data_IF_289718457445
#
_entry.id   IF_289718457445
#
_cell.length_a   1.000
_cell.length_b   1.000
_cell.length_c   1.000
_cell.angle_alpha   90.00
_cell.angle_beta   90.00
_cell.angle_gamma   90.00
#
_symmetry.space_group_name_H-M   'P 1'
#
loop_
_entity.id
_entity.type
_entity.pdbx_description
1 polymer ?
#
# COMPACT_ATOMS: atom_id res chain seq x y z
N UNK A 1 -47.46 -90.51 -49.79
CA UNK A 1 -48.99 -90.44 -50.19
C UNK A 1 -49.23 -92.03 -49.63
N UNK A 2 -50.91 -91.68 -49.75
CA UNK A 2 -50.89 -93.04 -49.09
C UNK A 2 -51.31 -94.02 -49.87
N UNK A 3 -50.90 -95.55 -49.52
CA UNK A 3 -50.37 -96.26 -50.21
C UNK A 3 -51.59 -96.89 -51.04
N UNK A 4 -52.79 -96.46 -50.86
CA UNK A 4 -54.41 -96.43 -51.97
C UNK A 4 -53.86 -95.84 -53.01
N UNK A 5 -53.73 -94.61 -52.89
CA UNK A 5 -53.46 -93.15 -54.38
C UNK A 5 -52.16 -94.04 -55.53
N UNK A 6 -51.61 -94.69 -54.42
CA UNK A 6 -50.01 -95.47 -55.86
C UNK A 6 -50.52 -96.78 -56.20
N UNK A 7 -51.32 -97.27 -55.69
CA UNK A 7 -51.68 -98.52 -55.76
C UNK A 7 -53.15 -98.10 -57.19
N UNK A 8 -53.76 -96.90 -57.35
CA UNK A 8 -54.69 -96.65 -58.09
C UNK A 8 -54.24 -95.98 -59.58
N UNK A 9 -53.12 -94.94 -59.30
CA UNK A 9 -52.36 -94.77 -60.77
C UNK A 9 -50.99 -95.27 -61.24
N UNK A 10 -50.69 -96.29 -60.83
CA UNK A 10 -49.69 -97.32 -61.08
C UNK A 10 -50.30 -98.80 -61.87
N UNK A 11 -50.53 -99.54 -62.74
CA UNK A 11 -50.86 -101.12 -62.88
C UNK A 11 -50.12 -101.84 -62.43
N UNK A 12 -49.67 -102.37 -60.94
CA UNK A 12 -49.27 -103.14 -60.54
C UNK A 12 -48.26 -104.46 -60.65
N UNK A 13 -49.72 -105.00 -61.99
CA UNK A 13 -49.74 -106.10 -62.51
C UNK A 13 -48.31 -106.06 -63.60
N UNK A 14 -47.97 -104.88 -64.17
CA UNK A 14 -46.40 -105.02 -65.04
C UNK A 14 -45.46 -104.63 -64.18
N UNK A 15 -44.17 -105.13 -65.02
CA UNK A 15 -42.96 -104.51 -64.32
C UNK A 15 -42.94 -102.89 -64.49
N UNK A 16 -43.15 -102.61 -65.30
CA UNK A 16 -42.66 -101.42 -66.05
C UNK A 16 -43.47 -100.54 -64.76
N UNK A 17 -44.78 -100.51 -64.64
CA UNK A 17 -45.45 -99.84 -63.50
C UNK A 17 -45.25 -99.67 -62.34
N UNK A 18 -44.77 -100.96 -61.58
CA UNK A 18 -44.12 -101.63 -60.12
C UNK A 18 -42.13 -100.63 -60.46
N UNK A 19 -42.19 -100.42 -61.11
CA UNK A 19 -40.69 -99.48 -61.12
C UNK A 19 -40.69 -98.09 -61.42
N UNK A 20 -41.98 -97.46 -61.85
CA UNK A 20 -41.94 -96.31 -61.48
C UNK A 20 -42.75 -95.92 -60.55
N UNK A 21 -43.45 -96.74 -59.95
CA UNK A 21 -43.43 -96.52 -58.63
C UNK A 21 -43.12 -96.60 -57.49
N UNK A 22 -41.79 -97.44 -57.79
CA UNK A 22 -40.86 -97.63 -56.71
C UNK A 22 -40.15 -96.58 -57.04
N UNK A 23 -39.87 -95.89 -58.24
CA UNK A 23 -38.16 -95.06 -58.11
C UNK A 23 -39.10 -93.75 -57.64
N UNK A 24 -40.96 -93.20 -57.94
CA UNK A 24 -41.50 -92.26 -57.19
C UNK A 24 -41.24 -92.42 -55.47
N UNK A 25 -41.35 -93.64 -55.27
CA UNK A 25 -41.70 -93.83 -53.80
C UNK A 25 -40.13 -93.41 -53.14
N UNK A 26 -38.93 -94.27 -53.73
CA UNK A 26 -37.59 -94.49 -53.43
C UNK A 26 -37.36 -91.92 -53.42
N UNK A 27 -37.79 -91.44 -54.52
CA UNK A 27 -37.84 -90.23 -54.34
C UNK A 27 -38.55 -89.30 -53.31
N UNK A 28 -39.67 -89.92 -53.23
CA UNK A 28 -40.91 -89.15 -51.66
C UNK A 28 -39.88 -90.27 -50.41
N UNK A 29 -39.04 -91.05 -50.18
CA UNK A 29 -38.61 -91.52 -49.11
C UNK A 29 -36.91 -90.80 -49.33
N UNK A 30 -36.63 -90.81 -50.22
CA UNK A 30 -35.22 -89.41 -49.84
C UNK A 30 -35.92 -87.58 -49.59
N UNK A 31 -36.65 -87.69 -50.06
CA UNK A 31 -36.90 -86.34 -49.63
C UNK A 31 -37.43 -86.10 -48.06
N UNK A 32 -37.87 -86.98 -47.87
CA UNK A 32 -38.37 -87.07 -46.62
C UNK A 32 -37.53 -87.44 -45.49
N UNK A 33 -36.41 -88.42 -46.01
CA UNK A 33 -35.19 -88.16 -44.81
C UNK A 33 -34.84 -86.76 -44.91
N UNK A 34 -34.10 -86.68 -46.32
CA UNK A 34 -33.43 -85.13 -46.14
C UNK A 34 -33.88 -84.53 -45.10
N UNK A 35 -35.54 -83.78 -45.12
CA UNK A 35 -36.03 -83.20 -44.38
C UNK A 35 -36.26 -83.48 -42.86
N UNK A 36 -35.97 -85.21 -42.53
CA UNK A 36 -35.70 -85.31 -41.31
C UNK A 36 -34.83 -85.41 -40.59
N UNK A 37 -33.22 -85.37 -41.40
CA UNK A 37 -31.78 -85.38 -41.05
C UNK A 37 -31.87 -84.10 -40.93
N UNK A 38 -32.57 -83.04 -41.33
CA UNK A 38 -32.40 -81.56 -41.32
C UNK A 38 -33.29 -81.35 -40.04
N UNK A 39 -34.41 -82.01 -39.48
CA UNK A 39 -35.14 -81.44 -38.95
C UNK A 39 -34.25 -82.45 -37.48
N UNK A 40 -33.60 -83.80 -36.94
CA UNK A 40 -33.19 -84.05 -36.43
C UNK A 40 -31.97 -83.82 -36.32
N UNK A 41 -31.15 -82.63 -37.24
CA UNK A 41 -29.86 -82.34 -36.63
C UNK A 41 -30.26 -80.66 -36.24
N UNK A 42 -31.31 -79.85 -36.27
CA UNK A 42 -31.92 -78.77 -35.80
C UNK A 42 -32.50 -79.15 -34.10
N UNK A 43 -32.71 -80.44 -33.76
CA UNK A 43 -32.81 -81.01 -32.70
C UNK A 43 -32.10 -80.96 -31.91
N UNK A 44 -30.97 -81.96 -32.06
CA UNK A 44 -29.43 -81.88 -31.36
C UNK A 44 -28.53 -80.79 -31.67
N UNK A 45 -28.76 -79.95 -32.25
CA UNK A 45 -28.45 -78.39 -32.17
C UNK A 45 -29.30 -77.72 -30.79
N UNK A 46 -30.53 -77.84 -30.66
CA UNK A 46 -30.97 -77.27 -30.24
C UNK A 46 -31.07 -77.57 -28.51
N UNK A 47 -30.88 -78.81 -28.40
CA UNK A 47 -30.24 -79.62 -27.03
C UNK A 47 -28.91 -79.43 -26.75
N UNK A 48 -28.22 -79.19 -27.61
CA UNK A 48 -27.18 -78.44 -27.01
C UNK A 48 -26.92 -77.21 -26.62
N UNK A 49 -28.20 -76.37 -27.57
CA UNK A 49 -28.28 -75.33 -26.95
C UNK A 49 -28.34 -75.02 -25.15
N UNK A 50 -29.36 -76.24 -25.37
CA UNK A 50 -30.24 -75.97 -24.22
C UNK A 50 -29.63 -76.86 -23.10
N UNK A 51 -28.55 -77.30 -23.26
CA UNK A 51 -28.28 -77.94 -22.28
C UNK A 51 -27.05 -77.01 -21.57
N UNK A 52 -26.20 -76.12 -22.95
CA UNK A 52 -25.29 -75.42 -22.23
C UNK A 52 -26.29 -74.03 -21.33
N UNK A 53 -27.02 -73.74 -22.16
CA UNK A 53 -28.06 -72.58 -21.25
C UNK A 53 -28.74 -73.14 -19.51
N UNK A 54 -28.68 -74.27 -19.51
CA UNK A 54 -29.04 -74.70 -18.15
C UNK A 54 -27.89 -74.91 -17.43
N UNK A 55 -26.46 -75.36 -17.88
CA UNK A 55 -25.07 -75.13 -17.07
C UNK A 55 -25.37 -73.66 -16.77
N UNK A 56 -25.56 -72.72 -17.63
CA UNK A 56 -24.66 -71.01 -17.71
C UNK A 56 -26.04 -70.82 -16.62
N UNK A 57 -27.26 -71.44 -16.41
CA UNK A 57 -28.33 -71.10 -15.42
C UNK A 57 -27.62 -71.75 -13.85
N UNK A 58 -27.05 -72.62 -13.78
CA UNK A 58 -26.58 -72.90 -12.60
C UNK A 58 -25.50 -72.57 -12.25
N UNK A 59 -25.00 -71.79 -13.23
CA UNK A 59 -23.46 -70.88 -12.71
C UNK A 59 -23.94 -69.68 -12.79
N UNK A 60 -24.89 -68.71 -12.82
CA UNK A 60 -25.44 -67.85 -12.57
C UNK A 60 -25.87 -67.92 -11.17
N UNK A 61 -26.54 -69.53 -10.85
CA UNK A 61 -27.25 -69.13 -9.61
C UNK A 61 -26.27 -69.14 -8.34
N UNK A 62 -24.99 -69.63 -8.52
CA UNK A 62 -23.70 -70.12 -7.75
C UNK A 62 -23.41 -68.55 -7.59
N UNK A 63 -23.14 -67.51 -8.84
CA UNK A 63 -22.72 -66.10 -9.31
C UNK A 63 -23.75 -65.58 -8.10
N UNK A 64 -24.70 -65.80 -7.63
CA UNK A 64 -26.11 -64.95 -7.50
C UNK A 64 -25.92 -65.49 -5.92
N UNK A 65 -25.70 -66.34 -5.36
CA UNK A 65 -24.97 -67.03 -4.08
C UNK A 65 -24.13 -66.82 -3.33
N UNK A 66 -23.00 -66.12 -4.66
CA UNK A 66 -21.45 -65.91 -3.84
C UNK A 66 -21.56 -64.30 -4.00
N UNK A 67 -22.73 -63.64 -4.69
CA UNK A 67 -22.97 -61.86 -4.63
C UNK A 67 -23.59 -61.73 -3.60
N UNK A 68 -24.54 -62.54 -3.05
CA UNK A 68 -25.58 -62.10 -2.08
C UNK A 68 -24.88 -62.32 -0.81
N UNK A 69 -23.52 -63.59 -0.71
CA UNK A 69 -22.61 -63.80 0.55
C UNK A 69 -21.54 -62.23 0.55
N UNK A 70 -21.13 -62.22 -0.42
CA UNK A 70 -20.51 -60.79 -0.48
C UNK A 70 -21.31 -59.63 0.05
N UNK A 71 -22.20 -59.45 -0.61
CA UNK A 71 -23.30 -58.20 -0.05
C UNK A 71 -23.61 -58.27 1.31
N UNK A 72 -23.80 -59.32 1.75
CA UNK A 72 -23.89 -59.93 3.84
C UNK A 72 -22.74 -59.07 4.43
N UNK A 73 -21.71 -59.61 3.47
CA UNK A 73 -20.23 -59.63 4.36
C UNK A 73 -19.84 -58.10 4.38
N UNK A 74 -20.34 -57.59 3.49
CA UNK A 74 -19.98 -56.14 3.07
C UNK A 74 -21.26 -54.86 4.10
N UNK A 75 -22.11 -55.21 3.87
CA UNK A 75 -23.19 -54.65 4.71
C UNK A 75 -22.82 -54.93 6.64
N UNK A 76 -22.37 -56.11 7.27
CA UNK A 76 -22.10 -56.68 8.53
C UNK A 76 -20.99 -55.53 8.56
N UNK A 77 -19.39 -55.47 7.19
CA UNK A 77 -18.74 -54.82 7.38
C UNK A 77 -18.75 -53.11 7.80
N UNK A 78 -19.78 -52.57 7.11
CA UNK A 78 -20.16 -51.31 6.92
C UNK A 78 -21.13 -50.89 8.30
N UNK A 79 -21.60 -52.14 8.89
CA UNK A 79 -22.06 -51.73 10.29
C UNK A 79 -21.24 -51.63 11.59
N UNK A 80 -20.01 -52.83 11.40
CA UNK A 80 -19.08 -52.52 12.20
C UNK A 80 -18.42 -51.29 12.04
N UNK A 81 -17.96 -50.72 11.02
CA UNK A 81 -17.42 -49.48 10.42
C UNK A 81 -17.90 -48.60 11.15
N UNK A 82 -19.49 -48.80 11.13
CA UNK A 82 -20.24 -47.03 11.31
C UNK A 82 -20.15 -46.79 12.95
N UNK A 83 -20.41 -47.69 13.70
CA UNK A 83 -20.43 -48.29 15.02
C UNK A 83 -19.01 -47.94 15.53
N UNK A 84 -17.43 -48.65 14.85
CA UNK A 84 -16.50 -47.98 15.36
C UNK A 84 -16.14 -46.41 15.44
N UNK A 85 -16.63 -45.77 14.06
CA UNK A 85 -16.71 -44.35 13.91
C UNK A 85 -17.38 -43.30 14.43
N UNK A 86 -18.63 -44.54 15.08
CA UNK A 86 -19.59 -43.46 16.09
C UNK A 86 -18.96 -43.30 17.60
N UNK A 87 -18.45 -44.80 18.11
CA UNK A 87 -17.46 -44.69 19.17
C UNK A 87 -16.16 -43.73 18.98
N UNK A 88 -15.33 -43.53 18.45
CA UNK A 88 -14.45 -42.74 17.74
C UNK A 88 -14.32 -41.75 17.71
N UNK A 89 -15.89 -40.58 16.99
CA UNK A 89 -16.27 -39.67 16.77
C UNK A 89 -16.59 -38.85 18.68
N UNK A 90 -17.46 -40.02 19.43
CA UNK A 90 -18.00 -39.93 20.87
C UNK A 90 -16.58 -39.49 21.52
N UNK A 91 -15.10 -40.59 21.84
CA UNK A 91 -13.82 -40.75 21.91
C UNK A 91 -13.32 -39.39 21.85
N UNK A 92 -13.51 -38.65 20.30
CA UNK A 92 -12.70 -37.10 19.72
C UNK A 92 -12.93 -36.42 20.67
N UNK A 93 -14.31 -36.23 21.09
CA UNK A 93 -15.27 -34.71 21.33
C UNK A 93 -15.15 -34.90 22.70
N UNK A 94 -14.59 -36.39 23.42
CA UNK A 94 -14.65 -36.13 24.97
C UNK A 94 -13.17 -35.43 25.23
N UNK A 95 -12.22 -36.05 24.61
CA UNK A 95 -10.52 -36.01 24.26
C UNK A 95 -10.66 -34.26 24.10
N UNK A 96 -11.17 -33.59 23.25
CA UNK A 96 -11.44 -32.35 22.67
C UNK A 96 -11.59 -31.38 24.09
N UNK A 97 -13.14 -31.95 24.65
CA UNK A 97 -13.26 -31.36 25.20
C UNK A 97 -12.50 -31.19 26.93
N UNK A 98 -11.78 -32.03 26.73
CA UNK A 98 -10.90 -32.65 28.20
C UNK A 98 -9.56 -31.82 27.67
N UNK A 99 -8.82 -31.78 26.71
CA UNK A 99 -8.18 -30.70 26.32
C UNK A 99 -8.58 -29.21 26.35
N UNK A 100 -9.17 -29.14 25.97
CA UNK A 100 -10.37 -27.33 26.53
C UNK A 100 -10.24 -26.84 27.99
N UNK A 101 -10.36 -28.18 28.57
CA UNK A 101 -10.60 -27.86 29.87
C UNK A 101 -9.03 -27.80 30.59
N UNK A 102 -8.47 -28.61 30.14
CA UNK A 102 -6.88 -28.59 30.88
C UNK A 102 -6.22 -26.90 29.91
N UNK A 103 -6.19 -27.12 28.72
CA UNK A 103 -5.70 -25.41 28.33
C UNK A 103 -6.26 -24.44 29.15
N UNK A 104 -7.77 -23.90 29.72
CA UNK A 104 -8.74 -23.60 30.55
C UNK A 104 -7.79 -23.09 32.23
N UNK A 105 -7.24 -24.25 32.20
CA UNK A 105 -6.97 -24.30 33.55
C UNK A 105 -5.36 -23.92 33.91
N UNK A 106 -4.57 -24.27 32.84
CA UNK A 106 -3.57 -23.96 32.69
C UNK A 106 -3.47 -22.03 32.32
N UNK A 107 -4.94 -21.89 31.93
CA UNK A 107 -4.29 -20.10 31.50
C UNK A 107 -4.91 -19.54 32.76
N UNK A 108 -6.05 -20.45 33.54
CA UNK A 108 -6.45 -19.88 34.78
C UNK A 108 -5.39 -19.63 36.33
N UNK A 109 -4.37 -20.56 36.11
CA UNK A 109 -3.19 -20.59 36.77
C UNK A 109 -1.94 -19.63 36.27
N UNK A 110 -2.01 -19.73 34.75
CA UNK A 110 -0.79 -18.36 34.18
C UNK A 110 -1.73 -17.02 34.80
N UNK A 111 -2.89 -16.91 34.61
CA UNK A 111 -3.44 -15.86 34.58
C UNK A 111 -3.29 -15.10 36.17
N UNK A 112 -3.05 -16.06 37.00
CA UNK A 112 -2.78 -15.30 38.60
C UNK A 112 -1.30 -15.59 38.68
N UNK A 113 -0.57 -16.21 38.24
CA UNK A 113 1.09 -16.14 38.49
C UNK A 113 1.62 -15.02 37.31
N UNK A 114 1.10 -14.21 36.26
CA UNK A 114 1.19 -13.45 36.13
C UNK A 114 0.79 -12.01 36.54
N UNK A 115 -0.52 -11.81 37.20
CA UNK A 115 -0.86 -10.29 38.06
C UNK A 115 0.21 -10.51 39.52
N UNK A 116 0.30 -11.93 39.86
CA UNK A 116 1.32 -11.37 40.95
C UNK A 116 2.80 -11.69 41.25
N UNK A 117 2.97 -11.98 39.71
CA UNK A 117 4.07 -11.78 38.88
C UNK A 117 4.97 -10.30 38.63
N UNK A 118 3.50 -9.50 37.90
CA UNK A 118 3.67 -8.20 37.83
C UNK A 118 3.81 -7.30 39.09
N UNK A 119 3.08 -7.48 40.19
CA UNK A 119 3.40 -6.94 41.24
C UNK A 119 4.79 -7.08 42.03
N UNK A 120 5.15 -8.11 42.07
CA UNK A 120 6.43 -8.35 42.76
C UNK A 120 7.31 -7.87 41.83
N UNK A 121 7.59 -7.96 40.43
CA UNK A 121 8.16 -7.27 39.37
C UNK A 121 8.32 -6.13 39.61
N UNK A 122 7.04 -5.13 39.93
CA UNK A 122 6.87 -3.68 40.77
C UNK A 122 7.77 -3.05 41.76
N UNK A 123 7.76 -4.31 42.64
CA UNK A 123 8.65 -4.40 44.21
C UNK A 123 9.98 -4.37 44.20
N UNK A 124 10.33 -5.53 43.12
CA UNK A 124 11.88 -5.56 42.44
C UNK A 124 12.15 -4.77 41.99
N UNK A 125 11.62 -3.67 41.31
CA UNK A 125 12.59 -2.83 40.49
C UNK A 125 12.89 -3.13 38.94
N UNK A 126 11.74 -4.54 38.72
CA UNK A 126 12.59 -5.03 37.75
C UNK A 126 11.36 -5.05 36.39
N UNK A 127 11.54 -4.26 35.68
CA UNK A 127 10.42 -4.16 34.51
C UNK A 127 10.21 -4.76 33.59
N UNK A 128 11.40 -5.32 33.06
CA UNK A 128 11.51 -6.56 32.04
C UNK A 128 10.77 -7.56 32.48
N UNK A 129 11.02 -8.35 33.46
CA UNK A 129 9.94 -9.54 33.72
C UNK A 129 8.37 -8.90 33.83
N UNK A 130 8.48 -8.05 34.53
CA UNK A 130 6.82 -7.50 34.11
C UNK A 130 6.01 -7.86 33.21
N UNK A 131 6.68 -6.83 32.22
CA UNK A 131 6.60 -6.53 31.00
C UNK A 131 6.29 -7.85 29.90
N UNK A 132 7.29 -9.04 30.12
CA UNK A 132 7.18 -10.41 30.24
C UNK A 132 5.88 -11.03 30.35
N UNK A 133 5.51 -11.01 31.52
CA UNK A 133 4.30 -11.40 32.40
C UNK A 133 3.01 -10.63 31.77
N UNK A 134 2.90 -9.47 31.43
CA UNK A 134 1.85 -8.60 30.37
C UNK A 134 1.71 -9.05 29.02
N UNK A 135 2.89 -9.36 28.70
CA UNK A 135 2.99 -9.77 27.00
C UNK A 135 2.69 -10.94 26.92
N UNK A 136 2.79 -12.30 28.26
CA UNK A 136 2.18 -13.30 28.38
C UNK A 136 0.60 -13.57 28.15
N UNK A 137 0.09 -12.47 29.59
CA UNK A 137 -1.50 -12.09 29.07
C UNK A 137 -2.09 -11.71 28.26
N UNK A 138 -1.26 -10.78 27.16
CA UNK A 138 -2.20 -10.52 25.86
C UNK A 138 -1.48 -11.52 25.00
N UNK A 139 -1.43 -12.54 24.87
CA UNK A 139 -1.49 -13.82 24.18
C UNK A 139 -2.36 -14.90 24.27
N UNK A 140 -2.93 -14.68 25.71
CA UNK A 140 -3.99 -15.44 26.11
C UNK A 140 -5.19 -15.47 25.59
N UNK A 141 -6.26 -16.71 25.08
CA UNK A 141 -7.17 -16.49 24.44
C UNK A 141 -8.33 -16.10 25.42
N UNK A 142 -8.86 -14.64 24.90
CA UNK A 142 -10.42 -14.16 25.34
C UNK A 142 -11.82 -15.34 26.12
N UNK A 143 -11.33 -16.73 25.25
CA UNK A 143 -12.53 -17.56 25.41
C UNK A 143 -12.44 -18.51 26.72
N UNK A 144 -11.10 -18.28 27.42
CA UNK A 144 -11.38 -19.06 29.02
C UNK A 144 -11.87 -18.78 30.13
N UNK A 145 -12.41 -17.49 29.41
CA UNK A 145 -12.63 -16.97 31.17
C UNK A 145 -14.66 -16.60 31.21
N UNK A 146 -14.83 -17.08 30.73
CA UNK A 146 -16.67 -17.05 30.34
C UNK A 146 -16.90 -18.10 31.77
N UNK A 147 -16.39 -18.87 32.34
CA UNK A 147 -16.86 -20.47 32.89
C UNK A 147 -16.34 -19.85 34.55
N UNK A 148 -15.37 -18.85 34.58
CA UNK A 148 -14.93 -18.10 35.69
C UNK A 148 -16.06 -17.60 36.47
N UNK A 149 -17.18 -16.66 35.54
CA UNK A 149 -18.13 -15.74 36.43
C UNK A 149 -19.36 -16.69 37.01
N UNK A 150 -19.41 -17.78 36.39
CA UNK A 150 -20.14 -18.88 37.69
C UNK A 150 -19.79 -19.09 38.92
N UNK A 151 -18.49 -18.69 39.05
CA UNK A 151 -18.64 -19.08 40.82
C UNK A 151 -18.10 -17.90 41.25
N UNK A 152 -18.45 -16.59 41.22
CA UNK A 152 -18.90 -15.36 41.99
C UNK A 152 -17.30 -14.79 42.71
N UNK A 153 -16.28 -15.37 41.94
CA UNK A 153 -15.10 -14.98 42.37
C UNK A 153 -14.55 -13.81 41.70
N UNK A 154 -14.14 -12.44 42.10
CA UNK A 154 -13.13 -11.41 41.53
C UNK A 154 -13.04 -12.30 40.12
N UNK A 155 -13.16 -11.00 38.87
CA UNK A 155 -13.05 -11.63 37.53
C UNK A 155 -11.01 -11.55 38.10
N UNK A 156 -10.06 -12.37 37.40
CA UNK A 156 -8.94 -12.31 37.61
C UNK A 156 -7.82 -11.30 36.44
N UNK A 157 -9.11 -11.21 35.28
CA UNK A 157 -8.47 -10.58 34.59
C UNK A 157 -8.61 -8.75 35.16
N UNK A 158 -9.29 -8.83 35.82
CA UNK A 158 -9.62 -7.11 36.55
C UNK A 158 -8.44 -6.77 37.42
N UNK A 159 -7.94 -8.05 37.70
CA UNK A 159 -6.43 -7.92 38.93
C UNK A 159 -5.28 -7.52 38.07
N UNK A 160 -5.21 -8.31 36.96
CA UNK A 160 -4.41 -8.18 35.95
C UNK A 160 -4.19 -6.96 35.06
N UNK A 161 -5.01 -6.30 34.67
CA UNK A 161 -5.63 -5.49 34.25
C UNK A 161 -5.27 -3.72 34.67
N UNK A 162 -5.79 -3.61 36.39
CA UNK A 162 -4.73 -3.30 37.41
C UNK A 162 -3.48 -3.22 38.04
N UNK A 163 -2.81 -4.61 37.61
CA UNK A 163 -1.65 -4.53 37.78
C UNK A 163 -0.60 -4.20 36.47
N UNK A 164 -1.04 -4.71 35.38
CA UNK A 164 -0.25 -3.93 33.73
C UNK A 164 -0.56 -2.50 33.95
N UNK A 165 -2.23 -2.06 34.26
CA UNK A 165 -1.97 -0.25 34.51
C UNK A 165 -0.95 0.17 35.57
N UNK A 166 -0.79 -0.44 36.69
CA UNK A 166 -0.01 0.39 37.69
C UNK A 166 1.59 -0.12 37.10
N UNK A 167 1.78 -0.98 36.54
CA UNK A 167 3.16 -1.11 35.98
C UNK A 167 3.48 0.05 34.79
N UNK A 168 2.80 -0.02 34.17
CA UNK A 168 2.22 1.78 33.10
C UNK A 168 2.79 2.79 33.58
N UNK A 169 1.79 3.39 34.65
CA UNK A 169 2.50 4.43 35.53
C UNK A 169 3.82 4.53 36.18
N UNK A 170 4.39 3.43 36.86
CA UNK A 170 5.46 3.13 37.25
C UNK A 170 6.58 3.84 35.80
N UNK A 171 6.18 3.03 35.04
CA UNK A 171 7.19 3.03 33.41
C UNK A 171 6.85 4.32 33.12
N UNK A 172 5.79 5.00 32.89
CA UNK A 172 5.86 6.85 32.62
C UNK A 172 6.49 7.45 33.01
N UNK A 173 6.67 7.06 35.03
CA UNK A 173 7.10 7.98 35.78
C UNK A 173 8.45 7.57 35.82
N UNK A 174 9.45 6.87 35.32
CA UNK A 174 10.68 6.36 35.34
C UNK A 174 11.39 6.81 33.65
N UNK A 175 9.93 7.18 32.88
CA UNK A 175 10.79 7.65 31.83
C UNK A 175 10.66 9.04 31.47
N UNK A 176 9.78 9.55 32.33
CA UNK A 176 9.98 11.06 32.62
C UNK A 176 11.08 11.19 33.28
N UNK A 177 11.62 10.59 34.63
CA UNK A 177 12.44 11.01 35.28
C UNK A 177 14.05 10.87 34.26
N UNK A 178 14.31 9.93 33.46
CA UNK A 178 15.02 9.59 32.28
C UNK A 178 15.12 10.51 31.53
N UNK A 179 13.63 10.89 30.97
CA UNK A 179 13.91 11.89 30.16
C UNK A 179 14.09 13.42 30.58
N UNK A 180 14.21 13.69 31.84
CA UNK A 180 14.81 14.61 32.69
C UNK A 180 16.16 14.86 33.41
N UNK A 181 16.79 13.79 33.20
CA UNK A 181 18.35 13.37 33.10
C UNK A 181 19.09 13.31 31.95
N UNK A 182 18.50 13.15 30.75
CA UNK A 182 18.81 13.04 29.31
C UNK A 182 19.86 11.71 29.52
N UNK A 183 18.97 10.30 30.01
CA UNK A 183 19.77 9.20 30.21
C UNK A 183 19.21 8.69 28.97
N UNK A 184 20.12 8.49 28.25
CA UNK A 184 19.85 7.52 26.18
C UNK A 184 19.57 6.10 26.79
N UNK A 185 20.67 5.57 27.04
CA UNK A 185 20.39 3.99 27.62
C UNK A 185 19.14 3.57 27.98
N UNK A 186 18.84 4.25 29.45
CA UNK A 186 17.82 3.82 30.00
C UNK A 186 16.53 4.07 29.49
N UNK A 187 16.19 5.36 28.54
CA UNK A 187 15.43 5.96 27.62
C UNK A 187 15.17 4.96 26.64
N UNK A 188 15.86 4.15 25.86
CA UNK A 188 15.81 3.22 25.01
C UNK A 188 15.33 1.84 25.53
N UNK A 189 16.24 1.41 26.50
CA UNK A 189 15.50 0.12 27.59
C UNK A 189 14.08 0.11 28.20
N UNK A 190 14.03 1.37 28.54
CA UNK A 190 12.48 1.27 28.94
C UNK A 190 11.30 1.61 27.78
N UNK A 191 12.08 1.86 26.38
CA UNK A 191 10.76 2.04 25.22
C UNK A 191 10.83 0.63 24.76
N UNK A 192 11.48 0.19 24.97
CA UNK A 192 11.05 -1.30 24.30
C UNK A 192 10.59 -2.44 24.95
N UNK A 193 9.85 -2.00 26.57
CA UNK A 193 8.95 -2.03 27.22
C UNK A 193 7.41 -1.87 26.91
N UNK A 194 7.45 -0.56 26.31
CA UNK A 194 6.25 -0.33 25.78
C UNK A 194 5.53 -1.56 24.78
N UNK A 195 6.32 -1.68 23.57
CA UNK A 195 5.34 -2.62 23.33
C UNK A 195 4.77 -3.99 23.83
N UNK A 196 5.81 -4.65 24.87
CA UNK A 196 5.82 -5.89 25.38
C UNK A 196 4.14 -5.86 26.39
N UNK A 197 3.89 -4.28 26.34
CA UNK A 197 2.97 -3.98 27.15
C UNK A 197 1.57 -4.04 26.64
N UNK A 198 1.54 -3.63 24.96
CA UNK A 198 0.51 -3.86 23.79
C UNK A 198 0.08 -2.55 23.76
N UNK A 199 1.27 -1.40 24.15
CA UNK A 199 0.83 0.21 24.60
C UNK A 199 2.30 0.86 23.68
N UNK A 200 2.21 0.66 22.52
CA UNK A 200 3.52 0.74 21.58
C UNK A 200 2.63 2.48 21.47
N UNK A 201 1.85 2.82 21.45
CA UNK A 201 1.62 4.07 21.00
C UNK A 201 2.04 5.22 21.81
N UNK A 202 1.48 4.96 23.22
CA UNK A 202 1.92 5.53 24.57
C UNK A 202 3.06 5.86 24.53
N UNK A 203 4.15 4.65 24.21
CA UNK A 203 5.83 4.99 24.28
C UNK A 203 6.24 5.94 23.55
N UNK A 204 5.63 5.76 21.96
CA UNK A 204 6.15 6.79 20.90
C UNK A 204 5.91 8.32 20.83
N UNK A 205 4.43 8.42 22.26
CA UNK A 205 3.95 9.90 22.33
C UNK A 205 5.61 10.09 23.18
N UNK A 206 5.39 9.52 24.05
CA UNK A 206 6.47 9.95 25.44
C UNK A 206 7.51 10.10 24.77
N UNK A 207 8.26 9.44 23.98
CA UNK A 207 9.43 9.41 23.01
C UNK A 207 9.70 10.79 21.96
N UNK A 208 8.49 10.96 21.73
CA UNK A 208 7.90 12.44 20.83
C UNK A 208 8.07 13.65 21.29
N UNK A 209 7.86 13.54 22.90
CA UNK A 209 7.33 14.90 23.57
C UNK A 209 9.14 14.65 23.92
N UNK A 210 9.52 13.84 24.53
CA UNK A 210 10.74 14.54 24.69
C UNK A 210 11.97 15.02 23.67
N UNK A 211 12.04 14.02 22.52
CA UNK A 211 13.00 14.28 21.28
C UNK A 211 12.36 16.03 20.99
N UNK A 212 10.94 16.35 20.84
CA UNK A 212 10.38 17.84 20.86
C UNK A 212 10.85 18.91 21.38
N UNK A 213 11.28 18.75 22.63
CA UNK A 213 11.78 19.41 23.52
C UNK A 213 13.15 19.05 23.27
N UNK A 214 13.95 18.36 22.87
CA UNK A 214 15.37 18.45 22.85
C UNK A 214 14.93 19.07 21.41
N UNK A 215 14.77 18.75 20.47
CA UNK A 215 14.89 19.74 19.15
C UNK A 215 14.46 21.04 18.95
N UNK A 216 12.95 21.47 20.37
CA UNK A 216 13.02 23.39 20.20
C UNK A 216 14.28 23.57 20.79
N UNK A 217 15.08 22.86 21.85
CA UNK A 217 16.27 23.77 21.93
C UNK A 217 17.39 23.94 21.26
N UNK A 218 17.58 23.04 20.20
CA UNK A 218 18.45 23.13 19.09
C UNK A 218 17.98 24.20 18.15
N UNK A 219 16.74 23.98 17.80
CA UNK A 219 16.16 25.17 16.84
C UNK A 219 16.33 26.24 17.41
N UNK A 220 15.96 26.58 18.82
CA UNK A 220 15.93 28.05 19.29
C UNK A 220 17.44 28.12 18.82
N UNK A 221 18.21 27.95 19.27
CA UNK A 221 19.69 28.47 18.57
C UNK A 221 19.97 28.54 17.58
N UNK A 222 19.70 27.19 16.49
CA UNK A 222 19.50 27.46 15.09
C UNK A 222 19.10 28.93 14.72
N UNK A 223 17.86 29.74 14.99
CA UNK A 223 16.82 30.50 14.93
C UNK A 223 17.89 31.82 14.75
N UNK A 224 19.01 31.54 15.34
CA UNK A 224 19.81 32.86 15.24
C UNK A 224 20.34 33.27 14.23
N UNK A 225 20.04 34.62 13.51
CA UNK A 225 21.19 34.71 12.17
C UNK A 225 22.01 35.74 12.66
N UNK A 226 23.32 35.30 12.19
CA UNK A 226 24.59 36.36 12.46
C UNK A 226 24.51 37.16 11.06
N UNK A 227 24.61 38.58 11.70
CA UNK A 227 24.69 39.31 10.04
C UNK A 227 23.64 39.62 9.36
N UNK A 228 22.23 40.04 9.73
CA UNK A 228 21.17 40.57 9.09
C UNK A 228 21.16 41.14 7.84
N UNK A 229 22.39 41.71 7.72
CA UNK A 229 22.38 43.08 6.38
C UNK A 229 23.68 42.43 5.76
N UNK A 230 23.98 41.35 5.50
CA UNK A 230 24.68 40.25 4.60
C UNK A 230 24.11 40.37 3.56
N UNK A 231 24.61 40.46 2.52
CA UNK A 231 23.75 39.88 1.10
C UNK A 231 23.79 38.04 0.71
N UNK A 232 24.49 37.68 1.46
CA UNK A 232 24.86 36.33 1.55
C UNK A 232 23.14 35.29 2.03
N UNK A 233 22.79 34.52 1.62
CA UNK A 233 21.52 33.42 1.93
C UNK A 233 21.65 33.49 3.41
N UNK A 234 21.63 33.91 4.53
CA UNK A 234 21.92 33.77 5.91
C UNK A 234 19.92 33.24 6.38
N UNK A 235 19.31 33.66 5.93
CA UNK A 235 17.84 33.45 6.30
C UNK A 235 18.01 32.00 5.88
N UNK A 236 18.06 31.76 4.60
CA UNK A 236 18.17 30.13 4.24
C UNK A 236 18.73 29.04 5.11
N UNK A 237 19.71 29.37 5.10
CA UNK A 237 20.77 28.85 5.95
C UNK A 237 20.43 28.62 7.34
N UNK A 238 19.83 29.82 7.89
CA UNK A 238 19.20 29.71 9.41
C UNK A 238 17.78 28.32 9.35
N UNK A 239 17.16 28.79 7.95
CA UNK A 239 15.93 28.00 8.02
C UNK A 239 16.51 26.06 7.60
N UNK A 240 17.47 26.17 7.04
CA UNK A 240 18.46 24.65 6.58
C UNK A 240 18.77 23.96 7.96
N UNK A 241 19.36 24.97 8.87
CA UNK A 241 19.73 24.05 10.33
C UNK A 241 18.26 24.40 11.02
N UNK A 242 17.21 24.85 10.80
CA UNK A 242 16.25 24.28 11.72
C UNK A 242 15.37 23.36 10.89
N UNK A 243 15.17 22.86 9.93
CA UNK A 243 14.76 22.00 8.91
C UNK A 243 15.48 20.33 8.97
N UNK A 244 17.13 20.98 9.24
CA UNK A 244 18.02 19.76 9.82
C UNK A 244 17.78 19.23 10.91
N UNK A 245 17.77 20.45 12.52
CA UNK A 245 17.10 19.28 13.78
C UNK A 245 15.88 18.82 13.79
N UNK A 246 14.56 19.23 13.20
CA UNK A 246 13.34 18.30 12.82
C UNK A 246 13.86 17.12 11.89
N UNK A 247 14.62 17.18 11.42
CA UNK A 247 14.47 15.51 10.50
C UNK A 247 15.68 15.15 11.33
N UNK A 248 16.05 15.72 12.04
CA UNK A 248 17.67 14.04 12.88
C UNK A 248 16.71 13.75 13.99
N UNK A 249 15.79 14.70 14.51
CA UNK A 249 14.45 14.33 15.67
C UNK A 249 13.84 13.66 15.07
N UNK A 250 13.42 13.53 14.37
CA UNK A 250 12.27 12.64 13.50
C UNK A 250 13.14 11.19 12.91
N UNK A 251 13.94 11.60 12.30
CA UNK A 251 14.88 9.97 12.36
C UNK A 251 15.41 9.64 13.66
N UNK A 252 15.91 10.03 13.96
CA UNK A 252 15.61 9.73 15.74
C UNK A 252 14.49 8.79 16.63
N UNK A 253 13.43 9.42 16.22
CA UNK A 253 11.97 9.01 16.44
C UNK A 253 12.10 7.54 15.56
N UNK A 254 12.32 7.96 14.31
CA UNK A 254 11.83 6.50 13.41
C UNK A 254 12.47 5.35 13.99
N UNK A 255 13.75 5.66 14.22
CA UNK A 255 15.13 4.19 14.64
C UNK A 255 14.23 3.75 15.64
N UNK A 256 14.22 4.26 16.83
CA UNK A 256 13.81 4.15 18.30
C UNK A 256 12.56 3.52 18.00
N UNK A 257 11.12 3.99 17.16
CA UNK A 257 10.68 3.13 16.79
C UNK A 257 9.99 2.13 16.00
N UNK A 258 11.12 1.69 15.45
CA UNK A 258 11.65 0.29 14.63
C UNK A 258 10.76 -0.81 15.37
N UNK A 259 10.57 -1.26 16.27
CA UNK A 259 9.85 -2.10 16.90
C UNK A 259 8.23 -2.14 16.32
N UNK A 260 7.91 -0.57 16.48
CA UNK A 260 6.32 -0.49 15.96
C UNK A 260 6.54 0.39 14.90
N UNK A 261 6.11 0.02 13.71
CA UNK A 261 6.15 0.31 12.57
C UNK A 261 4.65 1.18 12.55
N UNK A 262 4.73 2.49 11.38
CA UNK A 262 2.93 3.21 11.08
C UNK A 262 2.93 4.16 12.29
N UNK A 263 4.04 4.26 13.58
CA UNK A 263 3.53 5.19 14.57
C UNK A 263 4.36 6.55 14.14
N UNK A 264 5.04 6.68 12.80
CA UNK A 264 5.87 7.79 12.97
C UNK A 264 5.13 8.97 12.31
N UNK A 265 3.74 9.14 12.17
CA UNK A 265 3.10 10.52 12.37
C UNK A 265 2.68 11.27 13.85
N UNK A 266 2.63 10.01 14.70
CA UNK A 266 2.45 10.48 16.03
C UNK A 266 3.98 11.58 16.40
N UNK A 267 5.13 10.89 16.27
CA UNK A 267 6.42 11.35 16.02
C UNK A 267 6.85 13.36 15.83
N UNK A 268 5.90 13.17 14.38
CA UNK A 268 5.74 14.29 13.65
C UNK A 268 5.07 15.42 14.44
N UNK A 269 3.79 14.87 14.54
CA UNK A 269 2.61 15.84 15.32
C UNK A 269 3.65 16.64 16.96
N UNK A 270 4.15 16.00 17.37
CA UNK A 270 5.05 16.43 18.32
C UNK A 270 6.22 17.20 18.25
N UNK A 271 6.72 16.86 16.66
CA UNK A 271 8.25 17.78 16.28
C UNK A 271 7.80 18.82 15.49
N UNK A 272 6.74 18.51 14.38
CA UNK A 272 6.70 19.58 13.86
C UNK A 272 6.33 20.89 14.15
N UNK A 273 5.55 20.91 15.52
CA UNK A 273 5.40 22.58 15.82
C UNK A 273 6.59 23.33 16.35
N UNK A 274 7.71 22.58 16.71
CA UNK A 274 8.48 22.87 16.79
C UNK A 274 9.50 24.21 15.86
N UNK A 275 9.30 22.96 14.61
CA UNK A 275 10.32 23.59 13.77
C UNK A 275 9.07 24.41 12.78
N UNK A 276 8.03 24.49 12.73
CA UNK A 276 6.95 25.54 12.31
C UNK A 276 7.27 26.98 13.13
N UNK A 277 7.31 27.02 14.37
CA UNK A 277 7.59 28.19 15.10
C UNK A 277 8.89 28.68 14.97
N UNK A 278 10.06 27.76 14.68
CA UNK A 278 11.68 28.29 13.90
C UNK A 278 11.52 28.92 12.89
N UNK A 279 10.79 28.62 11.97
CA UNK A 279 11.05 29.34 10.70
C UNK A 279 9.85 30.20 10.59
N UNK A 280 8.83 30.30 11.25
CA UNK A 280 7.86 31.23 11.07
C UNK A 280 8.68 32.31 11.30
N UNK A 281 9.83 32.26 12.97
CA UNK A 281 10.20 33.27 13.38
C UNK A 281 11.31 33.82 12.34
N UNK A 282 12.39 32.87 11.67
CA UNK A 282 12.76 32.97 10.75
C UNK A 282 12.85 33.99 9.35
N UNK A 283 10.97 33.53 9.01
CA UNK A 283 10.77 34.33 8.18
C UNK A 283 10.00 35.52 8.19
N UNK A 284 9.66 36.06 9.10
CA UNK A 284 9.13 37.15 9.66
C UNK A 284 10.18 38.07 10.08
N UNK A 285 11.22 37.32 10.69
CA UNK A 285 12.95 38.59 10.57
C UNK A 285 13.40 38.78 9.39
N UNK A 286 13.41 37.77 8.03
CA UNK A 286 13.33 38.12 6.78
C UNK A 286 12.37 38.86 5.81
N UNK A 287 11.45 39.23 6.59
CA UNK A 287 10.22 39.75 5.64
C UNK A 287 10.47 41.37 6.30
N UNK A 288 10.37 41.35 8.14
CA UNK A 288 10.82 42.84 8.25
C UNK A 288 12.69 43.35 7.73
N UNK A 289 13.59 42.07 7.88
CA UNK A 289 15.18 42.64 7.63
C UNK A 289 15.23 43.15 5.74
N UNK A 290 14.39 42.72 4.77
CA UNK A 290 14.47 42.79 3.55
C UNK A 290 13.16 43.38 2.90
N UNK A 291 12.34 44.39 4.21
CA UNK A 291 11.30 45.30 3.70
C UNK A 291 10.42 44.32 3.13
N UNK A 292 9.96 43.26 2.67
CA UNK A 292 9.20 42.83 1.82
C UNK A 292 7.85 43.07 1.71
N UNK A 293 7.26 43.62 0.49
CA UNK A 293 5.94 44.56 0.34
C UNK A 293 5.18 43.68 -0.66
N UNK A 294 4.24 43.52 -0.53
CA UNK A 294 3.14 43.02 -1.59
C UNK A 294 3.42 44.28 -2.92
N UNK A 295 4.51 45.52 -2.65
CA UNK A 295 4.43 46.28 -4.26
C UNK A 295 5.90 46.41 -3.73
N UNK A 296 6.84 45.41 -4.52
CA UNK A 296 7.88 45.68 -4.45
C UNK A 296 8.35 46.98 -5.05
N UNK A 297 7.85 47.37 -5.90
CA UNK A 297 7.91 49.16 -7.04
C UNK A 297 8.38 50.13 -5.54
N UNK A 298 7.73 50.63 -4.60
CA UNK A 298 7.68 51.22 -3.33
C UNK A 298 9.29 51.21 -2.52
N UNK A 299 9.65 49.84 -2.59
CA UNK A 299 10.72 49.63 -1.13
C UNK A 299 12.66 49.50 -2.06
N UNK A 300 12.51 49.27 -3.89
CA UNK A 300 13.39 49.05 -4.07
C UNK A 300 13.95 50.55 -5.19
N UNK A 301 15.42 50.65 -5.44
CA UNK A 301 15.94 51.76 -5.93
C UNK A 301 16.13 51.12 -7.37
N UNK A 302 16.53 49.79 -7.82
CA UNK A 302 16.81 49.22 -8.75
C UNK A 302 16.25 47.80 -8.74
N UNK A 303 15.96 47.49 -10.11
CA UNK A 303 15.97 45.75 -10.38
C UNK A 303 17.09 45.26 -9.96
N UNK A 304 18.24 45.24 -9.95
CA UNK A 304 19.20 44.51 -9.70
C UNK A 304 19.63 44.24 -8.42
N UNK A 305 18.96 45.49 -7.68
CA UNK A 305 19.16 45.13 -5.76
C UNK A 305 18.30 44.40 -5.47
N UNK A 306 17.00 43.70 -6.31
CA UNK A 306 16.17 42.78 -5.92
C UNK A 306 16.74 41.01 -5.61
N UNK A 307 17.87 41.25 -6.94
CA UNK A 307 18.19 39.75 -7.17
C UNK A 307 18.81 38.85 -5.74
N UNK A 308 19.57 38.97 -4.90
CA UNK A 308 19.87 38.64 -3.52
C UNK A 308 18.77 37.97 -2.90
N UNK A 309 17.77 38.82 -2.57
CA UNK A 309 16.86 38.58 -1.88
C UNK A 309 15.86 37.74 -2.74
N UNK A 310 15.58 37.72 -4.16
CA UNK A 310 14.74 36.88 -5.02
C UNK A 310 15.40 35.35 -4.80
N UNK A 311 17.01 35.34 -4.97
CA UNK A 311 17.75 33.97 -4.32
C UNK A 311 17.85 33.27 -3.38
N UNK A 312 17.64 34.54 -2.19
CA UNK A 312 17.50 33.94 -0.78
C UNK A 312 15.59 33.23 -0.56
N UNK A 313 15.13 33.69 -1.04
CA UNK A 313 13.66 33.41 -0.95
C UNK A 313 13.24 32.41 -1.78
N UNK A 314 14.16 31.99 -3.11
CA UNK A 314 14.01 30.94 -3.79
C UNK A 314 14.60 29.81 -2.95
N UNK A 315 15.53 29.97 -2.30
CA UNK A 315 16.63 28.91 -1.69
C UNK A 315 15.59 28.73 -0.57
N UNK A 316 15.37 29.73 0.35
CA UNK A 316 14.32 29.27 1.37
C UNK A 316 12.96 28.64 1.32
N UNK A 317 12.56 28.98 0.09
CA UNK A 317 11.01 28.01 -0.08
C UNK A 317 11.79 26.59 -0.56
N UNK A 318 12.29 26.74 -1.38
CA UNK A 318 13.78 25.27 -2.09
C UNK A 318 13.60 24.19 -0.40
N UNK A 319 14.24 24.51 -0.01
CA UNK A 319 14.50 24.26 2.28
C UNK A 319 13.73 23.72 2.26
N UNK A 320 12.52 24.40 2.60
CA UNK A 320 10.92 24.01 3.37
C UNK A 320 10.23 22.64 1.98
N UNK A 321 10.32 23.27 0.68
CA UNK A 321 9.84 21.75 -0.27
C UNK A 321 10.76 20.35 0.22
N UNK A 322 12.28 20.46 0.03
CA UNK A 322 12.77 19.82 0.36
C UNK A 322 12.36 19.05 1.75
N UNK A 323 12.80 19.30 2.62
CA UNK A 323 12.06 19.12 4.23
C UNK A 323 10.57 18.45 4.18
N UNK A 324 9.32 18.98 3.42
CA UNK A 324 8.28 17.71 3.17
C UNK A 324 8.42 17.15 2.16
N UNK A 325 9.61 16.91 1.09
CA UNK A 325 9.71 15.85 0.49
C UNK A 325 10.28 14.68 1.41
N UNK A 326 11.29 14.97 2.43
CA UNK A 326 11.98 14.35 2.84
C UNK A 326 10.91 13.48 3.82
N UNK A 327 9.97 14.11 4.57
CA UNK A 327 8.86 13.70 5.72
C UNK A 327 8.58 12.49 5.04
N UNK A 328 7.85 12.96 3.61
CA UNK A 328 6.93 12.04 2.93
C UNK A 328 7.93 10.47 2.51
N UNK A 329 9.09 10.86 2.45
CA UNK A 329 9.95 9.70 1.90
C UNK A 329 10.73 8.79 3.29
N UNK A 330 10.34 9.25 4.76
CA UNK A 330 10.62 8.68 5.87
C UNK A 330 9.18 8.07 6.13
N UNK A 331 8.11 8.79 6.30
CA UNK A 331 6.69 7.85 6.18
C UNK A 331 6.72 6.81 5.55
N UNK A 332 7.17 7.10 4.00
CA UNK A 332 7.51 5.55 3.18
C UNK A 332 8.05 4.40 3.78
N UNK A 333 9.37 5.33 3.72
CA UNK A 333 10.43 3.21 4.90
C UNK A 333 9.60 3.15 5.85
N UNK A 334 9.00 4.01 6.94
CA UNK A 334 8.24 3.28 7.78
C UNK A 334 6.78 2.61 7.83
N UNK A 335 5.90 2.86 6.68
CA UNK A 335 5.38 2.24 6.46
C UNK A 335 5.86 1.14 5.62
N UNK A 336 6.84 0.34 4.89
CA UNK A 336 7.31 0.06 3.79
C UNK A 336 6.82 -1.75 4.60
N UNK A 337 6.73 -1.81 5.87
CA UNK A 337 6.63 -3.26 7.12
C UNK A 337 4.77 -4.13 7.10
N UNK A 338 4.34 -2.80 6.62
CA UNK A 338 2.68 -2.61 7.04
C UNK A 338 1.82 -3.26 5.63
N UNK A 339 1.06 -3.73 5.95
CA UNK A 339 -0.49 -4.05 4.91
C UNK A 339 -0.84 -2.69 4.24
N UNK A 340 -1.09 -3.03 2.91
CA UNK A 340 -1.75 -1.80 2.04
C UNK A 340 -2.32 -1.17 2.74
N UNK A 341 -3.61 -1.56 3.41
CA UNK A 341 -4.56 -0.50 4.41
C UNK A 341 -3.61 0.40 5.22
N UNK A 342 -3.10 -0.03 6.11
CA UNK A 342 -2.13 0.47 6.80
C UNK A 342 -1.53 1.34 6.48
N UNK A 343 -0.26 0.91 5.72
CA UNK A 343 -0.03 1.64 4.50
C UNK A 343 -0.47 3.08 4.05
N UNK A 344 -1.09 2.89 3.89
CA UNK A 344 -2.43 3.91 3.33
C UNK A 344 -2.45 4.77 4.70
N UNK A 345 -3.12 4.47 5.41
CA UNK A 345 -3.38 5.39 6.34
C UNK A 345 -2.29 6.04 7.16
N UNK A 346 -1.14 5.31 7.69
CA UNK A 346 -0.20 6.12 7.71
C UNK A 346 0.42 7.01 6.87
N UNK A 347 0.06 7.07 5.64
CA UNK A 347 1.28 8.15 4.49
C UNK A 347 -0.11 9.09 4.78
N UNK A 348 -1.25 8.46 4.98
CA UNK A 348 -2.68 9.84 4.62
C UNK A 348 -2.49 10.92 5.86
N UNK A 349 -2.31 10.00 7.13
CA UNK A 349 -2.04 10.71 8.58
C UNK A 349 -1.01 11.98 8.32
N UNK A 350 0.42 11.48 7.82
CA UNK A 350 1.37 12.07 7.59
C UNK A 350 1.33 13.39 6.74
N UNK A 351 0.41 12.95 5.49
CA UNK A 351 -0.16 14.30 4.69
C UNK A 351 -1.19 15.29 5.11
N UNK A 352 -1.95 14.87 5.95
CA UNK A 352 -2.92 15.68 6.38
C UNK A 352 -2.13 16.59 7.45
N UNK A 353 -0.94 15.86 8.05
CA UNK A 353 -0.37 16.90 9.07
C UNK A 353 0.22 17.71 7.82
N UNK A 354 1.36 17.13 7.14
CA UNK A 354 1.54 18.32 6.15
C UNK A 354 0.71 19.71 5.76
N UNK A 355 -0.12 19.11 5.53
CA UNK A 355 -1.53 20.26 4.83
C UNK A 355 -2.25 20.79 5.93
N UNK A 356 -2.19 20.55 7.10
CA UNK A 356 -2.69 21.50 7.86
C UNK A 356 -1.32 22.14 9.02
N UNK A 357 0.03 21.63 8.68
CA UNK A 357 0.81 22.55 9.43
C UNK A 357 0.82 23.93 8.97
N UNK A 358 1.42 24.92 9.96
CA UNK A 358 2.14 26.09 10.02
C UNK A 358 2.85 26.56 9.16
N UNK A 359 3.86 25.90 9.23
CA UNK A 359 5.17 25.41 7.64
C UNK A 359 4.53 25.59 6.30
N UNK A 360 3.75 24.90 5.98
CA UNK A 360 2.67 25.02 4.35
C UNK A 360 2.15 26.69 4.29
N UNK A 361 1.72 26.70 5.66
CA UNK A 361 1.33 28.35 5.20
C UNK A 361 2.29 29.05 5.21
N UNK A 362 3.50 29.28 5.72
CA UNK A 362 4.62 29.98 5.94
C UNK A 362 5.65 29.76 4.22
N UNK A 363 5.63 28.41 3.79
CA UNK A 363 6.22 28.74 2.36
C UNK A 363 5.17 28.85 1.36
N UNK A 364 3.90 29.22 1.51
CA UNK A 364 2.69 30.11 1.10
C UNK A 364 3.49 31.34 0.61
N UNK A 365 3.18 31.83 1.91
CA UNK A 365 3.82 33.44 2.46
C UNK A 365 5.35 34.07 1.54
N UNK A 366 6.17 33.29 1.25
CA UNK A 366 7.85 32.90 1.00
C UNK A 366 7.23 33.41 -0.65
N UNK A 367 6.22 31.91 -1.02
CA UNK A 367 6.68 31.73 -2.38
C UNK A 367 5.32 33.05 -3.11
N UNK A 368 4.75 34.09 -2.05
CA UNK A 368 3.99 34.96 -2.93
C UNK A 368 4.57 36.24 -2.60
N UNK A 369 5.52 36.33 -1.96
CA UNK A 369 6.85 37.24 -1.58
C UNK A 369 7.72 37.29 -2.91
N UNK A 370 8.48 35.87 -2.84
CA UNK A 370 9.16 35.65 -4.44
C UNK A 370 8.13 35.81 -5.62
N UNK A 371 6.99 35.35 -5.84
CA UNK A 371 6.38 35.55 -6.37
C UNK A 371 6.07 37.30 -7.09
N UNK A 372 5.98 38.20 -6.21
CA UNK A 372 5.63 39.37 -6.38
C UNK A 372 7.28 40.18 -7.13
N UNK A 373 8.11 39.45 -6.22
CA UNK A 373 9.05 40.76 -6.48
C UNK A 373 9.77 39.77 -7.73
N UNK A 374 9.68 38.28 -8.01
CA UNK A 374 10.29 37.85 -9.69
C UNK A 374 9.44 38.55 -10.66
N UNK A 375 8.19 38.99 -10.75
CA UNK A 375 7.57 39.86 -11.46
C UNK A 375 8.13 40.42 -11.40
N UNK A 376 8.11 41.97 -10.75
CA UNK A 376 8.93 43.20 -11.09
C UNK A 376 9.95 43.43 -11.17
N UNK A 377 11.08 42.32 -11.11
CA UNK A 377 12.32 42.04 -11.70
C UNK A 377 12.21 41.73 -12.89
N UNK A 378 11.20 40.89 -13.50
CA UNK A 378 11.23 40.60 -14.81
C UNK A 378 10.59 41.88 -15.45
N UNK A 379 9.57 42.33 -15.27
CA UNK A 379 8.81 44.01 -15.86
C UNK A 379 9.96 44.76 -15.51
N UNK A 380 10.67 45.51 -14.84
CA UNK A 380 11.60 46.57 -14.62
C UNK A 380 12.76 46.03 -15.76
N UNK A 381 13.69 44.97 -15.48
CA UNK A 381 14.23 44.53 -16.71
C UNK A 381 14.28 44.58 -18.02
N UNK A 382 13.09 43.89 -18.15
CA UNK A 382 12.57 44.20 -19.38
C UNK A 382 12.58 45.43 -20.09
N UNK A 383 11.70 46.16 -19.51
CA UNK A 383 11.50 47.74 -19.66
C UNK A 383 13.03 48.62 -19.31
N UNK A 384 13.81 48.22 -18.81
CA UNK A 384 14.94 48.83 -18.60
C UNK A 384 15.94 48.68 -20.41
N UNK A 385 15.76 47.05 -20.57
CA UNK A 385 16.28 46.73 -21.97
C UNK A 385 15.91 47.45 -23.08
N UNK A 386 14.71 47.74 -23.17
CA UNK A 386 13.57 48.27 -24.18
C UNK A 386 14.10 49.94 -24.09
N UNK A 387 14.24 50.31 -23.44
CA UNK A 387 14.89 51.72 -23.05
C UNK A 387 16.20 52.05 -23.65
N UNK A 388 16.80 51.06 -23.46
CA UNK A 388 18.37 50.74 -23.10
C UNK A 388 18.67 50.58 -25.23
N UNK A 389 17.60 50.12 -25.77
CA UNK A 389 18.14 49.55 -27.03
C UNK A 389 17.88 50.05 -27.67
N UNK A 390 18.63 50.25 -28.99
CA UNK A 390 18.98 51.50 -29.52
C UNK A 390 19.20 50.85 -30.87
N UNK A 391 17.98 51.26 -32.23
CA UNK A 391 18.60 50.66 -33.65
C UNK A 391 20.21 50.89 -34.35
N UNK A 392 20.37 49.95 -34.57
CA UNK A 392 21.75 50.19 -34.89
C UNK A 392 21.95 50.15 -36.55
N UNK A 393 22.10 51.10 -37.26
CA UNK A 393 22.38 51.35 -38.60
C UNK A 393 23.07 49.85 -39.41
N UNK A 394 22.44 48.99 -40.16
CA UNK A 394 23.28 47.64 -40.77
C UNK A 394 22.91 46.66 -40.07
N UNK A 395 22.52 46.59 -38.71
CA UNK A 395 22.85 45.08 -38.04
C UNK A 395 21.27 44.58 -38.13
N UNK A 396 21.48 43.37 -38.69
CA UNK A 396 20.09 42.38 -39.29
C UNK A 396 19.49 41.56 -37.56
N UNK A 397 20.18 42.00 -36.77
CA UNK A 397 19.64 41.87 -35.06
C UNK A 397 19.44 42.18 -34.39
N UNK A 398 18.48 42.61 -33.55
CA UNK A 398 18.49 43.46 -32.42
C UNK A 398 19.40 42.74 -30.86
N UNK A 399 19.96 43.49 -30.10
CA UNK A 399 20.60 43.26 -28.79
C UNK A 399 19.24 42.98 -27.87
N UNK A 400 18.41 43.68 -28.40
CA UNK A 400 17.00 43.36 -27.34
C UNK A 400 16.34 42.18 -27.26
N UNK A 401 16.48 41.24 -28.08
CA UNK A 401 16.16 40.10 -28.31
C UNK A 401 16.74 39.10 -27.15
N UNK A 402 18.39 39.34 -27.60
CA UNK A 402 19.18 38.47 -26.63
C UNK A 402 19.49 39.14 -25.03
N UNK A 403 19.12 40.36 -24.47
CA UNK A 403 18.43 40.66 -23.31
C UNK A 403 17.56 40.15 -22.82
N UNK A 404 16.27 40.43 -23.71
CA UNK A 404 15.19 39.91 -22.76
C UNK A 404 15.20 38.09 -23.06
N UNK A 405 15.71 37.76 -23.70
CA UNK A 405 15.81 35.83 -23.85
C UNK A 405 16.93 35.71 -22.35
N UNK A 406 17.83 36.18 -22.11
CA UNK A 406 19.00 36.90 -21.16
C UNK A 406 18.17 36.79 -20.09
N UNK A 407 16.91 37.51 -19.45
CA UNK A 407 16.80 37.46 -18.41
C UNK A 407 15.42 36.22 -18.25
N UNK A 408 14.72 36.30 -19.57
CA UNK A 408 13.79 34.81 -19.19
C UNK A 408 14.63 33.81 -18.53
N UNK A 409 15.15 33.64 -19.07
CA UNK A 409 16.65 32.29 -19.15
C UNK A 409 16.49 32.58 -17.53
N UNK A 410 17.13 33.38 -16.75
CA UNK A 410 17.54 33.69 -15.55
C UNK A 410 16.39 33.33 -14.53
N UNK A 411 15.33 33.89 -14.98
CA UNK A 411 13.65 34.11 -14.19
C UNK A 411 13.65 32.55 -14.43
N UNK A 412 13.64 32.17 -15.43
CA UNK A 412 12.43 30.29 -15.25
C UNK A 412 13.85 29.56 -14.75
N UNK A 413 14.84 29.89 -14.54
CA UNK A 413 15.94 28.59 -14.05
C UNK A 413 15.61 29.23 -12.48
N UNK A 414 15.36 30.21 -11.94
CA UNK A 414 15.40 30.92 -10.60
C UNK A 414 14.13 30.01 -9.94
N UNK A 415 12.89 30.21 -11.14
CA UNK A 415 11.81 29.85 -10.77
C UNK A 415 11.92 27.82 -10.18
N UNK A 416 12.60 27.68 -10.88
CA UNK A 416 12.63 26.16 -10.75
C UNK A 416 13.48 25.36 -9.68
N UNK A 417 14.66 26.23 -9.85
CA UNK A 417 15.24 26.02 -8.37
C UNK A 417 14.46 26.24 -7.09
N UNK A 418 13.31 27.22 -7.03
CA UNK A 418 12.87 27.42 -6.12
C UNK A 418 12.37 26.11 -5.01
N UNK A 419 11.62 25.14 -6.34
CA UNK A 419 11.13 24.03 -6.03
C UNK A 419 9.63 23.98 -5.85
N UNK A 420 9.10 24.60 -6.20
CA UNK A 420 7.34 24.77 -6.40
C UNK A 420 6.65 24.59 -8.23
N UNK A 421 6.23 23.33 -8.50
CA UNK A 421 5.59 23.48 -9.94
C UNK A 421 4.79 24.75 -10.09
N UNK A 422 3.67 25.34 -9.08
CA UNK A 422 3.02 26.37 -9.61
C UNK A 422 3.75 27.53 -9.18
N UNK A 423 4.70 27.51 -8.50
CA UNK A 423 5.18 28.91 -8.80
C UNK A 423 6.23 29.21 -10.25
N UNK A 424 6.60 28.10 -10.71
CA UNK A 424 7.41 27.88 -12.06
C UNK A 424 6.66 27.94 -13.06
N UNK A 425 5.31 27.79 -12.73
CA UNK A 425 3.96 27.95 -13.57
C UNK A 425 3.66 29.47 -13.69
N UNK A 426 3.45 29.81 -12.50
CA UNK A 426 3.37 31.48 -12.51
C UNK A 426 4.31 32.55 -13.19
N UNK A 427 5.45 32.00 -13.06
CA UNK A 427 6.77 33.02 -13.85
C UNK A 427 6.85 32.56 -15.06
N UNK A 428 6.99 31.27 -15.55
CA UNK A 428 6.32 30.96 -17.09
C UNK A 428 5.44 31.70 -17.55
N UNK A 429 4.41 31.94 -17.02
CA UNK A 429 3.42 32.64 -17.75
C UNK A 429 3.35 34.42 -18.05
N UNK A 430 4.47 34.56 -16.92
CA UNK A 430 4.36 35.85 -16.67
C UNK A 430 6.07 36.48 -17.68
N UNK A 431 6.58 35.94 -18.26
CA UNK A 431 7.97 35.63 -19.26
C UNK A 431 7.03 35.31 -20.82
N UNK A 432 5.94 34.78 -20.84
CA UNK A 432 5.52 34.67 -21.85
C UNK A 432 4.58 35.64 -22.41
N UNK A 433 4.27 36.18 -21.04
CA UNK A 433 3.25 37.96 -21.27
C UNK A 433 4.30 39.19 -21.44
N UNK A 434 5.39 38.94 -21.29
CA UNK A 434 6.71 39.97 -21.55
C UNK A 434 7.64 39.78 -22.31
N UNK A 435 7.20 38.29 -23.26
CA UNK A 435 8.11 38.17 -24.57
C UNK A 435 6.95 38.81 -25.80
N UNK A 436 5.23 38.48 -25.90
CA UNK A 436 4.61 39.26 -26.26
C UNK A 436 4.47 40.76 -26.61
N UNK A 437 4.83 41.85 -25.53
CA UNK A 437 4.68 42.84 -24.91
C UNK A 437 6.49 43.18 -25.69
N UNK A 438 7.51 42.59 -25.45
CA UNK A 438 8.43 42.80 -26.42
C UNK A 438 8.65 42.43 -27.56
N UNK A 439 8.06 41.64 -28.01
CA UNK A 439 7.78 41.30 -29.93
C UNK A 439 6.52 42.53 -30.03
N UNK A 440 5.81 42.92 -29.48
CA UNK A 440 4.91 44.08 -29.69
C UNK A 440 6.11 45.52 -29.91
N UNK A 441 6.43 45.64 -29.57
CA UNK A 441 7.52 46.74 -29.14
C UNK A 441 8.12 46.68 -30.15
N UNK A 442 9.08 45.44 -30.57
CA UNK A 442 10.39 45.21 -31.52
C UNK A 442 9.28 45.64 -32.80
N UNK A 443 8.18 44.92 -33.32
CA UNK A 443 7.16 45.17 -34.39
C UNK A 443 6.75 46.64 -34.74
N UNK A 444 6.50 47.53 -33.44
CA UNK A 444 6.44 48.84 -33.42
C UNK A 444 7.88 50.00 -34.39
N UNK A 445 9.10 49.25 -33.37
CA UNK A 445 10.22 49.86 -34.48
C UNK A 445 10.80 49.53 -35.92
N UNK A 446 10.62 48.44 -36.40
CA UNK A 446 10.39 47.78 -37.63
C UNK A 446 9.52 48.81 -38.86
N UNK A 447 8.32 49.18 -37.85
CA UNK A 447 7.45 50.04 -38.67
C UNK A 447 7.63 51.72 -38.78
N UNK A 448 8.50 52.13 -38.07
CA UNK A 448 9.11 53.19 -37.95
C UNK A 448 9.08 53.57 -39.96
N UNK A 449 8.38 54.88 -39.97
CA UNK A 449 8.74 54.80 -41.62
C UNK A 449 10.13 55.57 -42.08
N UNK A 450 10.12 55.05 -43.31
CA UNK A 450 11.60 55.49 -43.93
C UNK A 450 11.32 57.35 -43.78
N UNK A 451 12.54 57.95 -43.25
CA UNK A 451 12.83 59.16 -43.31
C UNK A 451 12.39 59.90 -44.61
N UNK A 452 11.62 61.08 -44.44
CA UNK A 452 11.21 61.35 -45.49
C UNK A 452 12.27 62.00 -46.51
N UNK A 453 12.40 61.69 -47.71
CA UNK A 453 12.76 62.01 -49.07
C UNK A 453 12.27 63.18 -48.92
N UNK A 454 12.65 64.39 -48.22
CA UNK A 454 12.34 65.57 -48.83
C UNK A 454 12.17 66.45 -50.50
N UNK A 455 10.79 66.66 -50.46
CA UNK A 455 10.30 66.46 -52.11
C UNK A 455 10.87 68.29 -52.38
N UNK A 456 12.17 68.57 -51.75
CA UNK A 456 13.08 69.81 -52.46
C UNK A 456 13.51 69.66 -53.45
N UNK A 457 14.77 68.11 -53.35
CA UNK A 457 15.72 68.15 -54.53
C UNK A 457 15.18 67.77 -56.16
N UNK A 458 13.78 67.86 -56.73
CA UNK A 458 13.90 67.56 -57.61
C UNK A 458 13.27 68.92 -58.67
N UNK A 459 13.23 69.80 -58.20
CA UNK A 459 13.39 71.23 -58.62
C UNK A 459 14.57 71.46 -59.50
N UNK A 460 15.10 70.84 -59.02
CA UNK A 460 16.82 71.37 -59.72
C UNK A 460 17.66 70.76 -60.75
N UNK A 461 16.99 70.13 -61.55
CA UNK A 461 16.95 69.25 -62.37
C UNK A 461 16.20 69.48 -63.84
N UNK A 462 15.53 70.70 -63.76
CA UNK A 462 15.25 71.12 -65.30
C UNK A 462 16.34 72.96 -65.36
N UNK A 463 17.19 72.62 -65.65
CA UNK A 463 17.73 73.92 -66.63
C UNK A 463 19.43 72.95 -67.09
#
# INVERSE_FOLDING_TARGET
>A
MSLSLLLEKYDVSTDEGLQKALNDIEKEEAEVDEALSGVLSRACSLEGRLRVASQAYTKLNDVKTDSQIAADMVEKTAGLARDVSAKVRQLDLARSRVAECQRRVHDLIDLQLCSAGVEAAIKAHDYETGAGHVSRFLSMDPGSVAAARARGAPDPRDAMTRAANTLREHLVRKFEEAARKEDEPSIERLFKLFPQIGRAEEGVDLLAKYLATQAEAVIRRACIVSDARSEAAVYADAVTRVVEAGGAALERARRAAAAAPGLLHRALLAIQPAVCSGIRRIAGELVAARRLTQDPARGLSSPLSAEPVLAELALTHSRISLYFSFLRRKAEVDAAPLKDAEKKASKDAVEKIIAECDLMRTAQEILGYYLALERYFLEESVNKALKLATPQVGATTSSLVDDVFFIARKVIRRAVSAGSVDGACCVLNDVSAQLERGAAALRRWLRAPPIDFKMEDIKRLKL
#
